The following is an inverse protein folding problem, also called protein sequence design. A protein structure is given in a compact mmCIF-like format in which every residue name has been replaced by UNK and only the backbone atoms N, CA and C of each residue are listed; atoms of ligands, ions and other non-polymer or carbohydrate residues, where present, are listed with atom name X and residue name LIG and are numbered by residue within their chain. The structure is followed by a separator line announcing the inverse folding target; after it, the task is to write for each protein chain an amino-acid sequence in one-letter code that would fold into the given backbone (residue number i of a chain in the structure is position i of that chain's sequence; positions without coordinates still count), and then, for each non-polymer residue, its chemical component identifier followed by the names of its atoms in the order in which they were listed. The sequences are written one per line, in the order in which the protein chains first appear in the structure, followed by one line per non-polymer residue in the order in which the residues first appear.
data_IF_045773150776
#
_entry.id   IF_045773150776
#
_cell.length_a   1.000
_cell.length_b   1.000
_cell.length_c   1.000
_cell.angle_alpha   90.00
_cell.angle_beta   90.00
_cell.angle_gamma   90.00
#
_symmetry.space_group_name_H-M   'P 1'
#
loop_
_entity.id
_entity.type
_entity.pdbx_description
1 polymer ?
#
# COMPACT_ATOMS: atom_id res chain seq x y z
N UNK A 1 17.90 52.65 64.71
CA UNK A 1 17.02 51.13 64.29
C UNK A 1 15.52 50.88 64.30
N UNK A 2 14.91 50.08 64.14
CA UNK A 2 14.82 49.45 62.16
C UNK A 2 13.87 49.54 62.25
N UNK A 3 13.33 49.89 61.10
CA UNK A 3 12.19 49.93 59.78
C UNK A 3 10.84 48.87 60.30
N UNK A 4 10.02 49.48 59.71
CA UNK A 4 9.03 48.59 58.95
C UNK A 4 7.99 49.74 58.17
N UNK A 5 7.97 49.85 56.85
CA UNK A 5 6.75 50.15 55.93
C UNK A 5 6.54 49.36 55.10
N UNK A 6 5.13 48.63 55.56
CA UNK A 6 4.75 47.81 54.58
C UNK A 6 3.28 48.09 53.47
N UNK A 7 4.24 48.56 52.23
CA UNK A 7 3.25 48.54 51.13
C UNK A 7 2.41 47.23 50.37
N UNK A 8 1.35 47.44 50.29
CA UNK A 8 1.14 46.42 49.50
C UNK A 8 0.85 46.50 48.41
N UNK A 9 1.31 46.45 47.31
CA UNK A 9 1.34 46.45 45.48
C UNK A 9 0.42 45.42 45.38
N UNK A 10 -0.71 45.87 44.93
CA UNK A 10 -2.04 44.91 44.44
C UNK A 10 -1.54 44.91 42.68
N UNK A 11 -0.99 43.51 42.67
CA UNK A 11 -1.17 43.44 41.03
C UNK A 11 -1.72 43.20 40.60
N UNK A 12 -2.78 42.85 40.09
CA UNK A 12 -3.91 42.93 38.99
C UNK A 12 -3.45 42.08 37.93
N UNK A 13 -3.43 40.66 38.00
CA UNK A 13 -3.21 39.71 37.43
C UNK A 13 -4.36 39.56 36.19
N UNK A 14 -3.97 40.35 34.79
CA UNK A 14 -5.14 39.93 33.71
C UNK A 14 -4.88 38.52 33.83
N UNK A 15 -5.84 37.56 34.49
CA UNK A 15 -5.90 35.97 33.36
C UNK A 15 -6.04 36.01 31.93
N UNK A 16 -5.71 36.32 31.23
CA UNK A 16 -5.10 35.71 29.89
C UNK A 16 -6.18 34.22 29.66
N UNK A 17 -7.06 34.47 29.49
CA UNK A 17 -8.32 33.22 29.13
C UNK A 17 -7.31 32.59 27.62
N UNK A 18 -7.04 31.67 27.77
CA UNK A 18 -6.73 30.73 26.71
C UNK A 18 -7.73 30.55 26.02
N UNK A 19 -7.70 30.56 24.71
CA UNK A 19 -9.26 30.15 23.16
C UNK A 19 -8.96 28.87 23.66
N UNK A 20 -10.35 28.64 23.20
CA UNK A 20 -10.60 27.27 23.77
C UNK A 20 -9.91 26.66 22.69
N UNK A 21 -9.64 24.94 22.73
CA UNK A 21 -8.73 24.12 21.41
C UNK A 21 -9.67 24.19 20.46
N UNK A 22 -9.01 24.38 19.10
CA UNK A 22 -9.88 24.01 17.91
C UNK A 22 -10.91 22.93 17.99
N UNK A 23 -11.94 22.35 17.48
CA UNK A 23 -12.48 21.52 17.32
C UNK A 23 -12.30 20.49 16.02
N UNK A 24 -11.43 19.39 15.71
CA UNK A 24 -11.63 18.89 14.87
C UNK A 24 -12.88 17.94 14.59
N UNK A 25 -13.50 18.64 13.60
CA UNK A 25 -14.73 17.47 12.92
C UNK A 25 -14.13 16.82 11.86
N UNK A 26 -14.78 15.72 11.73
CA UNK A 26 -14.39 14.31 11.03
C UNK A 26 -15.64 14.79 9.72
N UNK A 27 -15.26 14.90 8.67
CA UNK A 27 -16.35 15.20 7.31
C UNK A 27 -15.83 13.47 7.10
N UNK A 28 -17.22 12.75 6.62
CA UNK A 28 -17.35 11.39 6.23
C UNK A 28 -17.07 11.73 4.51
N UNK A 29 -16.09 11.19 3.84
CA UNK A 29 -15.88 11.23 2.34
C UNK A 29 -17.29 10.04 2.02
N UNK A 30 -17.34 10.38 0.57
CA UNK A 30 -18.10 9.66 -0.39
C UNK A 30 -17.43 8.06 -0.28
N UNK A 31 -18.01 6.82 -0.81
CA UNK A 31 -17.89 5.70 -0.17
C UNK A 31 -16.34 5.64 -1.66
N UNK A 32 -16.18 4.94 -2.40
CA UNK A 32 -15.13 4.16 -3.66
C UNK A 32 -16.41 3.70 -4.02
N UNK A 33 -15.53 4.01 -5.57
CA UNK A 33 -16.72 3.56 -6.55
C UNK A 33 -15.63 2.66 -7.59
N UNK A 34 -15.88 1.04 -8.00
CA UNK A 34 -17.16 0.40 -7.34
C UNK A 34 -17.20 0.15 -5.51
N UNK A 35 -18.56 0.07 -4.83
CA UNK A 35 -18.48 -0.75 -3.71
C UNK A 35 -17.66 -2.42 -3.84
N UNK A 36 -16.99 -2.09 -3.36
CA UNK A 36 -16.02 -3.67 -2.38
C UNK A 36 -17.39 -4.27 -1.75
N UNK A 37 -18.10 -5.22 -1.91
CA UNK A 37 -18.81 -6.11 -1.21
C UNK A 37 -18.03 -7.38 -0.68
N UNK A 38 -16.86 -7.15 -0.21
CA UNK A 38 -16.05 -8.26 0.14
C UNK A 38 -14.99 -7.67 1.07
N UNK A 39 -14.55 -8.37 2.23
CA UNK A 39 -14.12 -8.20 3.38
C UNK A 39 -12.81 -7.83 2.69
N UNK A 40 -12.46 -6.11 3.14
CA UNK A 40 -11.32 -5.72 3.08
C UNK A 40 -10.02 -6.54 4.30
N UNK A 41 -9.10 -6.95 3.58
CA UNK A 41 -7.93 -7.44 5.02
C UNK A 41 -7.10 -6.52 5.47
N UNK A 42 -7.03 -5.58 4.11
CA UNK A 42 -5.66 -4.43 4.34
C UNK A 42 -5.86 -3.15 3.47
N UNK A 43 -5.73 -1.96 3.89
CA UNK A 43 -5.61 -0.64 2.83
C UNK A 43 -4.74 0.15 3.45
N UNK A 44 -3.90 0.11 2.52
CA UNK A 44 -2.31 0.50 2.12
C UNK A 44 -2.20 2.25 1.42
N UNK A 45 -2.26 3.14 2.06
CA UNK A 45 -1.56 4.39 1.13
C UNK A 45 -0.53 4.03 0.55
N UNK A 46 -0.39 4.62 -0.68
CA UNK A 46 0.82 4.66 -1.59
C UNK A 46 1.75 5.79 -0.78
N UNK A 47 3.15 5.87 -0.88
CA UNK A 47 3.94 6.66 0.13
C UNK A 47 3.66 8.06 -0.11
N UNK A 48 3.83 8.15 -1.63
CA UNK A 48 4.02 9.49 -2.15
C UNK A 48 2.84 9.91 -3.43
N UNK A 49 1.89 9.19 -4.22
CA UNK A 49 1.08 9.19 -5.06
C UNK A 49 0.15 8.80 -3.70
N UNK A 50 -1.63 10.06 -4.38
CA UNK A 50 -3.09 9.79 -4.04
C UNK A 50 -3.55 8.44 -3.98
N UNK A 51 -2.85 7.11 -4.59
CA UNK A 51 -3.08 5.97 -4.40
C UNK A 51 -3.29 4.74 -2.89
N UNK A 52 -4.63 4.16 -3.36
CA UNK A 52 -4.49 3.53 -2.19
C UNK A 52 -5.21 1.57 -2.41
N UNK A 53 -3.94 1.31 -1.89
CA UNK A 53 -4.02 -0.72 -2.41
C UNK A 53 -5.14 -0.94 -1.05
N UNK A 54 -5.82 -1.58 -1.98
CA UNK A 54 -7.44 -2.65 -0.71
C UNK A 54 -7.38 -4.02 -0.80
N UNK A 55 -6.88 -4.50 0.06
CA UNK A 55 -6.52 -6.43 -0.20
C UNK A 55 -7.67 -7.09 0.23
N UNK A 56 -8.61 -7.63 -0.42
CA UNK A 56 -9.50 -8.19 -0.37
C UNK A 56 -10.23 -9.25 -1.40
N UNK A 57 -10.59 -10.47 -0.85
CA UNK A 57 -10.80 -11.52 -1.45
C UNK A 57 -9.05 -11.97 -1.45
N UNK A 58 -9.04 -12.90 -3.23
CA UNK A 58 -7.37 -13.32 -3.36
C UNK A 58 -6.98 -12.08 -4.51
N UNK A 59 -7.47 -11.06 -4.25
CA UNK A 59 -6.92 -9.64 -5.28
C UNK A 59 -6.62 -8.29 -4.52
N UNK A 60 -5.76 -7.75 -4.97
CA UNK A 60 -5.50 -6.07 -4.41
C UNK A 60 -6.46 -5.34 -5.60
N UNK A 61 -7.28 -4.10 -5.10
CA UNK A 61 -8.14 -3.57 -6.11
C UNK A 61 -6.82 -1.83 -5.40
N UNK A 62 -6.43 -1.23 -6.77
CA UNK A 62 -5.62 -0.10 -6.15
C UNK A 62 -6.76 0.83 -6.71
N UNK A 63 -7.14 2.11 -5.55
CA UNK A 63 -7.91 3.44 -5.92
C UNK A 63 -6.79 4.53 -5.88
N UNK A 64 -7.90 5.32 -6.43
CA UNK A 64 -7.44 6.89 -6.54
C UNK A 64 -7.95 7.58 -5.39
N UNK A 65 -7.36 8.12 -4.32
CA UNK A 65 -7.67 8.50 -3.70
C UNK A 65 -8.32 10.29 -3.93
N UNK A 66 -8.23 10.55 -4.88
CA UNK A 66 -8.12 12.13 -5.78
C UNK A 66 -9.90 12.48 -6.30
N UNK A 67 -10.26 10.95 -6.74
CA UNK A 67 -11.95 10.79 -7.51
C UNK A 67 -12.44 9.61 -6.57
N UNK A 68 -11.91 9.13 -5.70
CA UNK A 68 -12.56 8.00 -4.98
C UNK A 68 -12.92 7.08 -5.97
N UNK A 69 -12.17 6.40 -7.01
CA UNK A 69 -12.46 5.35 -8.12
C UNK A 69 -11.90 4.14 -7.95
N UNK A 70 -12.17 3.29 -8.14
CA UNK A 70 -11.28 1.87 -8.44
C UNK A 70 -10.40 2.08 -9.92
N UNK A 71 -9.28 1.52 -9.99
CA UNK A 71 -8.53 1.73 -10.57
C UNK A 71 -7.76 0.69 -11.51
N UNK A 72 -7.22 0.00 -10.43
CA UNK A 72 -6.35 -1.66 -10.77
C UNK A 72 -7.04 -2.92 -9.94
N UNK A 73 -7.14 -3.73 -10.64
CA UNK A 73 -7.43 -5.11 -9.98
C UNK A 73 -6.36 -6.64 -10.27
N UNK A 74 -5.47 -6.08 -8.93
CA UNK A 74 -4.80 -7.17 -9.17
C UNK A 74 -4.92 -8.61 -8.86
N UNK A 75 -5.02 -8.88 -9.97
CA UNK A 75 -5.97 -10.79 -9.91
C UNK A 75 -5.48 -11.54 -10.34
N UNK A 76 -5.03 -12.77 -9.95
CA UNK A 76 -4.35 -13.78 -10.77
C UNK A 76 -3.24 -14.43 -10.18
N UNK A 77 -2.83 -13.62 -8.96
CA UNK A 77 -1.46 -13.83 -8.31
C UNK A 77 -1.61 -14.68 -7.38
N UNK A 78 -2.69 -14.86 -6.74
CA UNK A 78 -2.89 -15.73 -5.76
C UNK A 78 -4.13 -16.71 -5.53
N UNK A 79 -3.89 -17.98 -4.76
CA UNK A 79 -4.97 -19.14 -4.81
C UNK A 79 -5.76 -18.84 -3.36
N UNK A 80 -5.81 -18.12 -2.88
CA UNK A 80 -6.06 -17.42 -1.35
C UNK A 80 -6.40 -16.06 -1.26
N UNK A 81 -6.61 -15.98 0.06
CA UNK A 81 -6.91 -14.72 0.38
C UNK A 81 -5.87 -13.58 0.21
N UNK A 82 -5.58 -12.55 -0.33
CA UNK A 82 -4.93 -11.72 0.11
C UNK A 82 -5.36 -11.23 1.30
N UNK A 83 -3.99 -11.09 2.64
CA UNK A 83 -4.21 -10.25 3.71
C UNK A 83 -3.58 -9.04 3.96
N UNK A 84 -2.18 -8.80 3.51
CA UNK A 84 -1.73 -7.76 3.47
C UNK A 84 -0.86 -7.54 1.82
N UNK A 85 -0.99 -5.65 1.57
CA UNK A 85 -0.32 -5.26 0.62
C UNK A 85 0.22 -4.04 1.37
N UNK A 86 1.53 -3.88 0.22
CA UNK A 86 2.93 -3.00 0.68
C UNK A 86 3.36 -2.17 -0.48
N UNK A 87 3.39 -1.16 -0.32
CA UNK A 87 4.03 -0.48 -1.39
C UNK A 87 5.84 -0.58 -1.22
N UNK A 88 6.22 -0.89 -2.36
CA UNK A 88 7.98 -0.30 -2.18
C UNK A 88 8.16 1.05 -2.28
N UNK A 89 8.93 1.25 -1.12
CA UNK A 89 9.27 2.68 -1.09
C UNK A 89 10.35 3.30 -2.57
N UNK A 90 10.61 4.27 -2.54
CA UNK A 90 11.91 4.93 -3.55
C UNK A 90 12.13 4.65 -4.51
N UNK A 91 10.84 3.92 -5.05
CA UNK A 91 10.94 3.89 -6.70
C UNK A 91 11.20 5.16 -7.49
N UNK A 92 11.82 4.76 -8.36
CA UNK A 92 11.76 5.65 -9.83
C UNK A 92 10.57 5.89 -9.96
N UNK A 93 10.20 7.51 -10.65
CA UNK A 93 9.23 7.92 -11.49
C UNK A 93 8.69 7.24 -12.20
N UNK A 94 7.70 6.86 -12.41
CA UNK A 94 6.89 5.79 -13.44
C UNK A 94 6.87 4.45 -13.50
N UNK A 95 7.41 4.37 -12.01
CA UNK A 95 7.33 2.85 -11.50
C UNK A 95 6.80 2.60 -10.25
N UNK A 96 5.82 1.38 -10.12
CA UNK A 96 5.38 0.90 -8.96
C UNK A 96 4.94 -0.49 -9.17
N UNK A 97 5.80 -0.45 -7.43
CA UNK A 97 5.92 -1.96 -7.06
C UNK A 97 5.42 -2.20 -5.71
N UNK A 98 4.16 -3.44 -5.71
CA UNK A 98 3.63 -4.10 -4.45
C UNK A 98 3.83 -5.05 -4.25
N UNK A 99 3.66 -5.76 -2.40
CA UNK A 99 4.05 -6.85 -2.08
C UNK A 99 2.62 -7.16 -1.72
N UNK A 100 2.47 -8.67 -2.20
CA UNK A 100 0.87 -9.16 -1.27
C UNK A 100 1.49 -10.32 -0.35
N UNK A 101 0.99 -10.64 0.93
CA UNK A 101 0.91 -11.80 1.66
C UNK A 101 -0.90 -12.05 1.61
N UNK A 102 -0.23 -13.58 1.34
CA UNK A 102 -1.87 -14.49 0.76
C UNK A 102 -1.77 -15.34 2.09
N UNK A 103 -3.11 -15.80 2.26
CA UNK A 103 -3.58 -17.34 3.12
C UNK A 103 -3.25 -18.54 1.96
N UNK A 104 -2.56 -18.27 1.11
CA UNK A 104 -1.74 -19.41 0.14
C UNK A 104 -0.48 -19.51 0.23
N UNK A 105 0.27 -19.20 1.58
CA UNK A 105 1.61 -19.24 1.92
C UNK A 105 2.68 -18.65 1.49
N UNK A 106 2.38 -17.64 0.36
CA UNK A 106 2.98 -17.20 -0.22
C UNK A 106 2.93 -15.19 -0.22
N UNK A 107 3.67 -14.46 -0.64
CA UNK A 107 3.83 -13.32 -1.13
C UNK A 107 3.95 -13.24 -2.36
N UNK A 108 3.56 -12.43 -2.90
CA UNK A 108 3.53 -12.12 -4.56
C UNK A 108 4.00 -10.79 -4.72
N UNK A 109 4.75 -10.47 -5.88
CA UNK A 109 5.32 -9.11 -6.37
C UNK A 109 4.78 -8.97 -7.45
N UNK A 110 4.04 -7.43 -7.82
CA UNK A 110 3.46 -6.81 -8.68
C UNK A 110 4.56 -5.53 -9.14
N UNK A 111 4.76 -5.36 -10.10
CA UNK A 111 4.95 -4.38 -11.08
C UNK A 111 4.44 -3.52 -11.83
N UNK A 112 4.08 -2.19 -12.04
CA UNK A 112 3.92 -1.03 -13.02
C UNK A 112 4.60 -0.16 -13.92
N UNK A 113 4.68 -0.20 -14.95
CA UNK A 113 5.69 0.75 -15.45
C UNK A 113 5.28 1.33 -16.54
N UNK A 114 5.59 2.93 -16.67
CA UNK A 114 5.28 3.43 -17.80
C UNK A 114 6.17 4.36 -18.80
N UNK A 115 6.22 3.54 -20.03
CA UNK A 115 7.51 3.52 -20.64
C UNK A 115 7.93 5.00 -20.50
N UNK A 116 6.65 5.87 -20.62
CA UNK A 116 7.33 7.49 -20.61
C UNK A 116 6.65 8.19 -19.55
N UNK A 117 7.85 8.95 -18.89
CA UNK A 117 7.36 10.17 -17.59
C UNK A 117 7.37 9.59 -16.61
N UNK A 118 7.02 10.34 -15.42
CA UNK A 118 6.45 10.09 -14.12
C UNK A 118 5.11 9.80 -14.37
N UNK A 119 4.97 8.56 -13.25
CA UNK A 119 4.39 7.93 -12.53
C UNK A 119 2.97 8.97 -12.17
N UNK A 120 1.62 9.39 -12.76
CA UNK A 120 1.20 10.14 -12.01
C UNK A 120 -0.01 9.60 -11.57
N UNK A 121 -0.86 9.77 -10.49
CA UNK A 121 -2.17 8.85 -10.56
C UNK A 121 -3.22 8.92 -11.90
N UNK A 122 -3.10 9.45 -12.61
CA UNK A 122 -4.18 9.94 -14.15
C UNK A 122 -2.86 8.70 -14.99
N UNK A 123 -2.11 8.34 -15.28
CA UNK A 123 -1.29 7.41 -16.18
C UNK A 123 -1.47 6.05 -15.70
N UNK A 124 -1.63 5.68 -13.97
CA UNK A 124 -1.76 4.64 -13.49
C UNK A 124 -3.54 4.46 -14.36
N UNK A 125 -4.07 5.86 -14.21
CA UNK A 125 -5.72 5.56 -14.18
C UNK A 125 -6.34 5.56 -15.19
N UNK A 126 -5.56 5.50 -16.36
CA UNK A 126 -6.01 5.63 -17.68
C UNK A 126 -5.86 4.70 -18.67
N UNK A 127 -6.63 3.81 -18.81
CA UNK A 127 -7.14 3.38 -20.49
C UNK A 127 -8.44 2.30 -20.11
N UNK A 128 -9.68 3.03 -19.06
CA UNK A 128 -11.06 1.89 -19.40
C UNK A 128 -11.95 2.95 -19.46
N UNK A 129 -12.00 4.21 -20.43
CA UNK A 129 -12.97 4.78 -20.40
C UNK A 129 -13.44 4.67 -22.32
N UNK A 130 -14.88 3.96 -22.10
CA UNK A 130 -15.30 3.53 -23.20
C UNK A 130 -15.01 2.00 -23.95
N UNK A 131 -15.60 1.00 -22.64
CA UNK A 131 -16.99 0.20 -23.68
C UNK A 131 -18.22 -0.18 -23.58
N UNK A 132 -18.90 1.45 -23.78
CA UNK A 132 -20.23 0.74 -24.04
C UNK A 132 -20.55 0.39 -25.50
N UNK A 133 -20.71 -0.60 -25.88
CA UNK A 133 -21.21 -1.53 -26.74
C UNK A 133 -21.97 -0.90 -27.74
N UNK A 134 -21.91 -0.27 -28.78
CA UNK A 134 -22.90 -0.29 -29.67
C UNK A 134 -22.68 -1.29 -31.20
N UNK A 135 -23.60 -2.34 -31.25
CA UNK A 135 -23.25 -2.96 -32.24
C UNK A 135 -22.87 -2.40 -33.22
N UNK A 136 -21.54 -3.33 -34.00
CA UNK A 136 -21.86 -4.15 -35.30
C UNK A 136 -20.80 -4.48 -35.54
N UNK A 137 -20.55 -5.96 -36.57
CA UNK A 137 -18.99 -6.72 -36.70
C UNK A 137 -18.57 -6.24 -37.25
N UNK A 138 -17.17 -6.11 -36.90
CA UNK A 138 -15.93 -5.68 -37.20
C UNK A 138 -14.78 -6.37 -37.23
N UNK A 139 -14.57 -7.39 -38.11
CA UNK A 139 -13.10 -8.39 -38.28
C UNK A 139 -12.18 -7.30 -38.12
N UNK A 140 -11.36 -6.79 -36.85
CA UNK A 140 -10.05 -6.42 -36.90
C UNK A 140 -9.13 -7.04 -35.75
N UNK A 141 -8.26 -7.77 -36.66
CA UNK A 141 -6.69 -8.07 -36.03
C UNK A 141 -6.30 -7.00 -35.89
N UNK A 142 -5.02 -6.89 -34.80
CA UNK A 142 -4.72 -5.69 -34.61
C UNK A 142 -5.24 -4.87 -33.30
N UNK A 143 -5.08 -5.20 -32.31
CA UNK A 143 -5.19 -4.11 -31.01
C UNK A 143 -4.05 -4.62 -30.06
N UNK A 144 -2.98 -3.33 -30.22
CA UNK A 144 -2.03 -3.68 -29.42
C UNK A 144 -2.25 -3.85 -28.04
N UNK A 145 -1.18 -4.86 -27.63
CA UNK A 145 -1.20 -4.91 -26.15
C UNK A 145 -1.37 -3.34 -25.14
N UNK A 146 -2.29 -3.49 -24.29
CA UNK A 146 -1.56 -2.23 -23.30
C UNK A 146 -0.41 -2.44 -22.07
N UNK A 147 0.18 -2.00 -23.29
CA UNK A 147 1.62 -1.91 -22.39
C UNK A 147 2.06 -1.58 -21.19
N UNK A 148 0.67 -0.47 -20.40
CA UNK A 148 0.98 0.00 -19.06
C UNK A 148 -0.38 -0.99 -17.89
N UNK A 149 -0.33 -2.00 -18.30
CA UNK A 149 -0.92 -2.91 -17.07
C UNK A 149 0.26 -3.47 -15.93
N UNK A 150 -0.45 -3.85 -14.72
CA UNK A 150 0.00 -4.61 -14.22
C UNK A 150 0.38 -5.72 -13.82
N UNK A 151 2.05 -6.04 -13.94
CA UNK A 151 2.14 -7.03 -14.04
C UNK A 151 2.62 -7.96 -13.29
N UNK A 152 2.29 -9.92 -12.92
CA UNK A 152 2.30 -10.38 -11.82
C UNK A 152 4.09 -10.92 -11.80
N UNK A 153 5.17 -10.69 -10.92
CA UNK A 153 6.34 -10.63 -11.82
C UNK A 153 6.80 -11.79 -11.12
N UNK A 154 6.81 -12.26 -9.73
CA UNK A 154 7.29 -12.59 -9.04
C UNK A 154 6.46 -14.08 -7.66
N UNK A 155 6.68 -15.07 -6.97
CA UNK A 155 6.27 -15.47 -5.83
C UNK A 155 7.73 -15.98 -4.76
N UNK A 156 7.36 -15.45 -3.79
CA UNK A 156 8.01 -15.27 -2.67
C UNK A 156 7.69 -16.93 -1.82
N UNK A 157 8.07 -17.96 -2.32
CA UNK A 157 8.28 -19.09 -1.44
C UNK A 157 8.93 -19.57 -0.56
N UNK A 158 8.37 -20.68 0.40
CA UNK A 158 8.90 -20.49 2.28
C UNK A 158 8.32 -20.34 2.90
N UNK A 159 7.10 -20.22 3.05
CA UNK A 159 6.42 -20.05 4.27
C UNK A 159 5.51 -21.37 4.11
N UNK A 160 5.14 -22.09 5.13
CA UNK A 160 4.33 -23.63 5.85
C UNK A 160 3.24 -23.30 5.37
N UNK A 161 2.68 -21.57 6.12
CA UNK A 161 1.40 -21.52 6.60
C UNK A 161 0.78 -19.86 5.81
N UNK A 162 -0.47 -19.70 5.94
CA UNK A 162 -0.48 -18.21 5.37
C UNK A 162 -0.09 -16.69 6.33
N UNK A 163 0.40 -16.13 5.30
CA UNK A 163 1.50 -15.11 5.52
C UNK A 163 0.46 -13.99 5.85
N UNK A 164 0.70 -13.07 7.28
CA UNK A 164 -0.02 -12.21 7.81
C UNK A 164 -0.04 -11.07 7.53
N UNK A 165 1.33 -10.79 7.25
CA UNK A 165 2.01 -9.34 7.12
C UNK A 165 3.50 -9.40 6.40
N UNK A 166 3.06 -8.23 5.73
CA UNK A 166 4.74 -7.83 4.54
C UNK A 166 5.13 -6.69 4.71
N UNK A 167 6.29 -6.41 4.79
CA UNK A 167 6.70 -4.88 5.38
C UNK A 167 8.23 -4.71 5.05
N UNK A 168 8.27 -3.22 3.96
CA UNK A 168 9.49 -3.11 3.73
C UNK A 168 10.33 -2.25 4.47
N UNK A 169 11.38 -2.77 4.30
CA UNK A 169 12.80 -1.54 4.96
C UNK A 169 12.53 -0.23 3.94
N UNK A 170 12.51 0.55 4.93
CA UNK A 170 12.43 2.12 4.43
C UNK A 170 13.47 2.37 3.06
N UNK A 171 14.57 1.49 3.03
CA UNK A 171 15.39 1.29 2.02
C UNK A 171 15.43 1.40 0.87
N UNK A 172 13.85 0.56 1.07
CA UNK A 172 13.20 -0.67 -0.63
C UNK A 172 13.50 -1.65 -0.92
N UNK A 173 15.37 -2.25 0.08
CA UNK A 173 16.14 -3.60 -0.63
C UNK A 173 15.52 -4.56 -0.34
N UNK A 174 14.98 -4.08 1.34
CA UNK A 174 14.26 -5.29 2.31
C UNK A 174 12.84 -5.59 2.61
N UNK A 175 12.42 -6.74 2.37
CA UNK A 175 11.27 -7.28 2.76
C UNK A 175 11.14 -8.17 3.98
N UNK A 176 10.28 -8.08 4.37
CA UNK A 176 10.13 -8.76 5.83
C UNK A 176 8.72 -9.60 5.08
N UNK A 177 8.22 -10.77 5.64
CA UNK A 177 6.94 -11.79 6.03
C UNK A 177 7.02 -12.43 6.88
N UNK A 178 6.30 -12.04 7.65
CA UNK A 178 5.58 -13.52 8.45
C UNK A 178 4.42 -14.18 8.72
N UNK A 179 4.14 -15.41 9.37
CA UNK A 179 3.40 -15.94 9.03
C UNK A 179 2.80 -17.00 10.00
N UNK A 180 1.77 -17.38 10.21
CA UNK A 180 1.05 -18.65 11.23
C UNK A 180 2.44 -19.73 11.55
N UNK A 181 3.13 -20.15 10.94
CA UNK A 181 4.54 -21.15 10.59
C UNK A 181 5.05 -20.59 11.93
N UNK A 182 5.16 -19.70 12.45
CA UNK A 182 5.92 -18.59 13.23
C UNK A 182 7.37 -18.46 13.25
N UNK A 183 7.16 -18.27 12.08
CA UNK A 183 8.93 -17.77 11.09
C UNK A 183 8.66 -16.15 10.70
N UNK A 184 9.76 -15.40 10.81
CA UNK A 184 9.83 -14.43 10.26
C UNK A 184 10.59 -14.67 8.39
N UNK A 185 10.45 -14.37 7.43
CA UNK A 185 11.92 -14.46 6.51
C UNK A 185 11.89 -12.99 5.88
N UNK A 186 13.26 -13.03 6.10
CA UNK A 186 13.76 -11.40 5.15
C UNK A 186 14.30 -12.12 3.88
N UNK A 187 13.78 -11.02 2.74
CA UNK A 187 14.24 -10.57 1.62
C UNK A 187 14.65 -9.95 1.07
N UNK A 188 15.62 -10.17 -0.03
CA UNK A 188 16.93 -9.14 -0.07
C UNK A 188 16.67 -9.21 -1.90
N UNK A 189 16.34 -7.89 -2.36
CA UNK A 189 16.21 -7.73 -3.76
C UNK A 189 17.88 -7.58 -4.25
N UNK A 190 18.25 -8.59 -4.64
CA UNK A 190 19.78 -8.55 -5.19
C UNK A 190 19.66 -8.03 -7.04
N UNK A 191 18.96 -8.35 -7.37
CA UNK A 191 18.14 -7.44 -9.08
C UNK A 191 18.49 -6.58 -9.17
N UNK A 192 17.88 -5.84 -8.13
CA UNK A 192 17.59 -4.10 -8.11
C UNK A 192 18.78 -3.13 -9.01
N UNK A 193 20.27 -3.90 -8.85
CA UNK A 193 21.23 -3.16 -9.51
C UNK A 193 21.34 -3.33 -10.95
N UNK A 194 20.87 -4.66 -11.44
CA UNK A 194 20.99 -5.01 -12.62
C UNK A 194 19.57 -5.15 -13.66
N UNK A 195 18.48 -4.75 -13.18
CA UNK A 195 17.26 -4.00 -13.17
C UNK A 195 16.35 -5.45 -13.87
N UNK A 196 16.91 -6.32 -12.64
CA UNK A 196 16.11 -7.92 -12.90
C UNK A 196 15.25 -8.18 -11.77
N UNK A 197 14.09 -9.06 -11.49
CA UNK A 197 13.64 -9.16 -10.27
C UNK A 197 14.05 -10.33 -9.61
N UNK A 198 15.35 -10.19 -9.42
CA UNK A 198 16.03 -11.45 -8.10
C UNK A 198 16.15 -10.97 -6.92
N UNK A 199 14.98 -12.04 -6.36
CA UNK A 199 15.00 -12.39 -4.73
C UNK A 199 15.51 -13.00 -4.36
N UNK A 200 16.12 -12.78 -3.15
CA UNK A 200 16.99 -13.82 -2.22
C UNK A 200 16.58 -13.85 -0.95
N UNK A 201 16.01 -14.91 0.00
CA UNK A 201 16.27 -15.37 1.66
C UNK A 201 17.55 -15.16 2.22
N UNK A 202 17.46 -14.10 2.87
CA UNK A 202 18.75 -13.62 3.58
C UNK A 202 18.76 -14.54 5.22
N UNK A 203 17.46 -14.01 5.37
CA UNK A 203 17.50 -14.85 6.80
C UNK A 203 16.10 -15.58 6.82
N UNK A 204 16.20 -16.36 7.90
CA UNK A 204 14.48 -17.09 8.64
C UNK A 204 14.53 -17.08 9.97
N UNK A 205 14.19 -16.15 10.85
CA UNK A 205 13.60 -16.00 11.88
C UNK A 205 12.33 -17.19 12.71
N UNK A 206 12.95 -17.99 13.22
CA UNK A 206 11.94 -19.39 13.94
C UNK A 206 11.97 -19.38 15.49
N UNK A 207 12.38 -18.39 16.13
CA UNK A 207 12.31 -18.18 17.61
C UNK A 207 10.89 -17.69 18.16
N UNK A 208 9.83 -17.72 17.59
CA UNK A 208 8.39 -17.53 17.91
C UNK A 208 8.18 -18.69 18.17
N UNK A 209 6.78 -19.23 19.47
CA UNK A 209 6.26 -19.95 20.20
C UNK A 209 4.99 -20.31 19.63
N UNK A 210 4.23 -19.36 18.81
CA UNK A 210 3.29 -19.20 18.36
C UNK A 210 2.98 -17.94 17.01
N UNK A 211 1.75 -17.54 16.12
CA UNK A 211 1.57 -17.07 14.64
C UNK A 211 2.58 -15.75 15.01
N UNK A 212 2.83 -15.21 13.99
CA UNK A 212 3.72 -14.04 14.11
C UNK A 212 2.56 -13.03 12.93
N UNK A 213 2.15 -11.85 13.97
CA UNK A 213 0.83 -11.31 13.39
C UNK A 213 1.23 -10.00 12.74
N UNK A 214 2.22 -9.49 12.74
CA UNK A 214 2.93 -8.52 11.79
C UNK A 214 4.39 -8.56 12.33
N UNK A 215 4.88 -7.82 11.13
CA UNK A 215 6.62 -6.96 10.54
C UNK A 215 6.36 -5.89 10.62
#
# INVERSE_FOLDING_TARGET
MIEDDNQEEGADRQEKTMPPPARVELERLPAFKPDLYHRAWSSTPHPTLPLLATAHEKSVTVFSLSDLSAHSSLTGGHTRSVRSAVWRPGMAPGKLCLVTGSFDSTAGLWRWEKEAGAATEVDVTGQQQQRQSGDDDNDAADADADEDEWEFTLVLEGHENEVKSVAFAPSGHLLATCSRDKSIWIWEDVGASEGDDEWETVSVLTEHDGDVKCV
#
